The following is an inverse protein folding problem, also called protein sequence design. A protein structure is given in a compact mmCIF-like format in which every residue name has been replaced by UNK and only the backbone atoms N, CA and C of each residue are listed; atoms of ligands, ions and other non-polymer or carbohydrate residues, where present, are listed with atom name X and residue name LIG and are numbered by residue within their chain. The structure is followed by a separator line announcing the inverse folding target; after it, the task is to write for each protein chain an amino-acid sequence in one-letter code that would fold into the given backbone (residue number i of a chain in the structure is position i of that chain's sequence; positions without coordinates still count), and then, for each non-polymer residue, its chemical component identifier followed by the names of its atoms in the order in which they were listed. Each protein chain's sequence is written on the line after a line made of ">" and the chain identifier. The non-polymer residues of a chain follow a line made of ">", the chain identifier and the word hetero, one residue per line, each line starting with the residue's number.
data_IF_818668227389
#
_entry.id   IF_818668227389
#
_cell.length_a   1.000
_cell.length_b   1.000
_cell.length_c   1.000
_cell.angle_alpha   90.00
_cell.angle_beta   90.00
_cell.angle_gamma   90.00
#
_symmetry.space_group_name_H-M   'P 1'
#
loop_
_entity.id
_entity.type
_entity.pdbx_description
1 polymer ?
#
# COMPACT_ATOMS: atom_id res chain seq x y z
N UNK A 1 9.49 -6.67 -14.22
CA UNK A 1 8.75 -6.59 -16.31
C UNK A 1 8.29 -8.46 -16.12
N UNK A 2 7.11 -8.19 -15.97
CA UNK A 2 5.56 -9.22 -15.66
C UNK A 2 5.38 -9.18 -17.66
N UNK A 3 5.71 -10.85 -17.82
CA UNK A 3 5.34 -11.21 -19.44
C UNK A 3 4.32 -12.05 -19.21
N UNK A 4 3.26 -11.62 -19.99
CA UNK A 4 1.65 -12.21 -19.80
C UNK A 4 1.38 -12.71 -21.00
N UNK A 5 2.03 -12.46 -21.87
CA UNK A 5 2.32 -13.40 -23.50
C UNK A 5 2.82 -12.28 -24.45
N UNK A 6 3.17 -13.79 -25.38
CA UNK A 6 4.32 -12.78 -26.63
C UNK A 6 4.21 -11.60 -26.84
N UNK A 7 5.47 -10.81 -26.94
CA UNK A 7 5.70 -9.40 -27.26
C UNK A 7 5.03 -8.48 -26.46
N UNK A 8 4.02 -8.21 -25.38
CA UNK A 8 3.80 -6.86 -24.68
C UNK A 8 4.55 -7.17 -23.25
N UNK A 9 5.53 -6.17 -23.22
CA UNK A 9 6.53 -5.57 -22.20
C UNK A 9 6.06 -4.58 -21.45
N UNK A 10 4.91 -5.12 -19.94
CA UNK A 10 4.54 -4.16 -18.99
C UNK A 10 5.13 -3.54 -18.18
N UNK A 11 5.61 -2.05 -18.21
CA UNK A 11 6.64 -0.96 -17.14
C UNK A 11 5.62 -0.74 -16.08
N UNK A 12 5.86 -1.11 -14.90
CA UNK A 12 5.07 -0.51 -13.81
C UNK A 12 5.65 0.75 -13.23
N UNK A 13 5.10 1.95 -13.31
CA UNK A 13 5.45 3.39 -13.23
C UNK A 13 5.19 3.71 -11.96
N UNK A 14 5.77 3.88 -10.60
CA UNK A 14 4.76 4.52 -9.71
C UNK A 14 4.69 6.27 -10.21
N UNK A 15 3.99 6.80 -10.02
CA UNK A 15 3.49 8.22 -10.01
C UNK A 15 2.84 9.02 -8.44
N UNK A 16 2.87 10.05 -8.83
CA UNK A 16 2.21 10.70 -7.59
C UNK A 16 3.34 11.00 -6.81
N UNK A 17 4.44 11.68 -7.03
CA UNK A 17 5.70 11.89 -5.58
C UNK A 17 5.39 13.14 -5.21
N UNK A 18 4.34 14.53 -5.34
CA UNK A 18 4.11 15.06 -5.16
C UNK A 18 4.38 15.78 -3.61
N UNK A 19 4.18 15.04 -2.64
CA UNK A 19 4.35 14.60 -0.96
C UNK A 19 5.57 13.98 -0.46
N UNK A 20 6.49 13.36 -1.83
CA UNK A 20 7.60 12.84 -1.14
C UNK A 20 8.69 13.60 -0.72
N UNK A 21 9.41 13.46 0.41
CA UNK A 21 10.46 14.25 1.12
C UNK A 21 11.93 13.93 0.14
N UNK A 22 13.06 14.41 -0.03
CA UNK A 22 14.41 14.33 0.13
C UNK A 22 14.64 13.93 1.14
N UNK A 23 15.06 12.30 0.88
CA UNK A 23 16.12 11.75 1.98
C UNK A 23 17.05 12.42 2.47
N UNK A 24 17.97 13.32 2.09
CA UNK A 24 18.86 14.15 2.04
C UNK A 24 18.17 15.64 2.17
N UNK A 25 18.14 16.16 3.21
CA UNK A 25 17.56 17.44 3.32
C UNK A 25 19.13 18.53 4.02
N UNK A 26 19.31 19.36 3.42
CA UNK A 26 20.06 20.30 4.18
C UNK A 26 18.98 20.94 4.91
N UNK A 27 19.29 20.89 6.42
CA UNK A 27 18.38 21.60 7.40
C UNK A 27 17.94 22.97 7.34
N UNK A 28 18.62 23.67 6.45
CA UNK A 28 18.48 24.87 6.38
C UNK A 28 17.57 25.67 5.56
N UNK A 29 17.54 24.61 4.10
CA UNK A 29 16.63 24.70 2.88
C UNK A 29 15.21 24.21 2.86
N UNK A 30 14.87 23.80 3.55
CA UNK A 30 13.28 22.89 4.40
C UNK A 30 12.05 24.19 4.01
N UNK A 31 11.83 24.29 3.04
CA UNK A 31 10.69 24.82 3.40
C UNK A 31 9.38 24.66 3.92
N UNK A 32 9.55 25.53 4.84
CA UNK A 32 8.80 25.24 6.33
C UNK A 32 7.27 24.43 6.56
N UNK A 33 6.49 24.91 4.80
CA UNK A 33 5.12 24.38 4.83
C UNK A 33 4.93 22.80 4.37
N UNK A 34 6.31 21.99 4.08
CA UNK A 34 6.66 20.63 3.23
C UNK A 34 7.19 19.96 5.06
N UNK A 35 7.74 20.47 5.69
CA UNK A 35 8.41 20.08 7.01
C UNK A 35 7.01 19.92 8.25
N UNK A 36 6.04 20.98 8.12
CA UNK A 36 4.98 20.86 8.54
C UNK A 36 3.92 19.57 8.53
N UNK A 37 3.23 19.33 7.41
CA UNK A 37 2.84 18.11 7.00
C UNK A 37 3.43 17.18 7.31
N UNK A 38 5.11 16.59 6.86
CA UNK A 38 5.59 15.65 6.82
C UNK A 38 5.60 15.35 8.86
N UNK A 39 6.35 16.59 9.91
CA UNK A 39 6.17 15.83 10.98
C UNK A 39 4.94 15.60 11.42
N UNK A 40 3.80 16.12 11.31
CA UNK A 40 2.06 15.23 11.30
C UNK A 40 1.94 13.86 11.07
N UNK A 41 2.64 13.67 9.73
CA UNK A 41 2.75 12.84 9.07
C UNK A 41 3.76 11.83 9.12
N UNK A 42 4.36 12.12 10.13
CA UNK A 42 5.96 11.32 10.66
C UNK A 42 5.65 9.84 11.27
N UNK A 43 5.44 9.11 9.98
CA UNK A 43 4.80 7.72 10.14
C UNK A 43 5.63 6.48 9.46
N UNK A 44 7.02 6.58 10.21
CA UNK A 44 8.04 5.24 9.73
C UNK A 44 8.09 4.62 9.08
N UNK A 45 9.35 4.30 8.34
CA UNK A 45 9.62 3.15 7.08
C UNK A 45 8.42 1.85 7.08
N UNK A 46 7.94 1.41 8.09
CA UNK A 46 6.78 1.04 8.04
C UNK A 46 5.40 0.71 7.27
N UNK A 47 4.94 1.93 7.04
CA UNK A 47 3.96 2.44 6.62
C UNK A 47 3.88 2.19 5.33
N UNK A 48 5.71 2.88 4.80
CA UNK A 48 5.75 2.91 3.20
C UNK A 48 6.02 1.01 2.64
N UNK A 49 6.03 0.35 3.76
CA UNK A 49 5.94 -1.45 3.56
C UNK A 49 4.77 -1.77 3.80
N UNK A 50 3.98 -0.85 4.41
CA UNK A 50 2.70 -1.49 4.64
C UNK A 50 1.83 -0.99 3.19
N UNK A 51 1.64 0.29 2.87
CA UNK A 51 1.34 0.61 1.58
C UNK A 51 1.80 -0.02 0.48
N UNK A 52 2.65 -0.14 -0.11
CA UNK A 52 3.84 -0.91 -0.62
C UNK A 52 2.87 -2.42 -0.96
N UNK A 53 2.87 -3.37 0.17
CA UNK A 53 1.99 -4.30 0.59
C UNK A 53 0.72 -4.59 -0.13
N UNK A 54 0.13 -3.87 -0.10
CA UNK A 54 -1.48 -3.58 0.02
C UNK A 54 -1.49 -3.16 -1.87
N UNK A 55 -0.80 -2.14 -2.29
CA UNK A 55 -0.85 -2.33 -3.31
C UNK A 55 -0.32 -3.63 -4.35
N UNK A 56 0.76 -4.11 -4.08
CA UNK A 56 1.20 -5.77 -4.34
C UNK A 56 0.21 -6.54 -4.61
N UNK A 57 -0.71 -6.29 -3.06
CA UNK A 57 -1.67 -7.13 -2.96
C UNK A 57 -2.84 -6.90 -3.68
N UNK A 58 -3.10 -6.02 -4.01
CA UNK A 58 -4.07 -5.60 -4.94
C UNK A 58 -3.81 -6.60 -6.32
N UNK A 59 -2.31 -5.97 -6.73
CA UNK A 59 -2.10 -6.33 -8.44
C UNK A 59 -2.04 -8.14 -8.14
N UNK A 60 -1.89 -8.87 -7.10
CA UNK A 60 -1.88 -10.12 -7.83
C UNK A 60 -3.34 -10.30 -7.31
N UNK A 61 -4.47 -9.81 -6.24
CA UNK A 61 -5.95 -10.66 -6.48
C UNK A 61 -7.02 -9.96 -7.37
N UNK A 62 -6.64 -8.81 -7.72
CA UNK A 62 -7.38 -8.25 -8.67
C UNK A 62 -8.65 -7.46 -7.99
N UNK A 63 -8.88 -7.36 -6.78
CA UNK A 63 -9.57 -6.97 -5.93
C UNK A 63 -8.97 -5.75 -5.12
N UNK A 64 -10.03 -4.87 -4.52
CA UNK A 64 -9.60 -4.02 -3.20
C UNK A 64 -9.52 -4.57 -2.15
N UNK A 65 -8.52 -4.54 -1.53
CA UNK A 65 -7.97 -4.57 -0.16
C UNK A 65 -9.47 -4.91 0.92
N UNK A 66 -9.94 -5.33 1.44
CA UNK A 66 -11.00 -5.93 2.42
C UNK A 66 -12.09 -5.73 1.46
N UNK A 67 -12.06 -6.09 0.19
CA UNK A 67 -13.79 -5.38 -0.89
C UNK A 67 -14.45 -6.25 0.04
N UNK A 68 -14.86 -7.65 0.99
CA UNK A 68 -15.93 -8.01 1.51
C UNK A 68 -16.38 -7.37 2.89
N UNK A 69 -15.43 -6.31 3.39
CA UNK A 69 -16.11 -5.84 4.49
C UNK A 69 -16.36 -4.07 4.31
N UNK A 70 -17.47 -3.82 5.54
CA UNK A 70 -17.79 -2.35 4.92
C UNK A 70 -16.65 -1.72 5.39
N UNK A 71 -16.20 -0.72 4.90
CA UNK A 71 -14.84 0.26 5.54
C UNK A 71 -14.80 1.60 6.22
N UNK A 72 -14.74 1.30 7.65
CA UNK A 72 -15.34 2.00 8.71
C UNK A 72 -14.02 2.15 9.86
N UNK A 73 -14.61 2.35 10.75
CA UNK A 73 -13.80 2.48 12.22
C UNK A 73 -13.26 1.10 12.29
N UNK A 74 -13.94 0.16 12.31
CA UNK A 74 -13.99 -1.02 12.86
C UNK A 74 -12.54 -1.97 11.88
N UNK A 75 -13.09 -1.36 11.18
CA UNK A 75 -11.85 -2.15 9.78
C UNK A 75 -10.63 -1.54 9.78
N UNK A 76 -10.34 -0.14 10.26
CA UNK A 76 -9.14 0.34 10.83
C UNK A 76 -8.52 0.17 11.98
N UNK A 77 -9.14 -0.33 13.30
CA UNK A 77 -9.08 -0.64 14.45
C UNK A 77 -8.66 -2.69 13.99
N UNK A 78 -9.41 -3.40 13.71
CA UNK A 78 -8.93 -4.64 13.15
C UNK A 78 -7.60 -4.35 12.40
N UNK A 79 -7.06 -3.45 11.49
CA UNK A 79 -5.72 -3.93 10.80
C UNK A 79 -4.76 -3.21 11.87
N UNK A 80 -4.70 -2.35 12.28
CA UNK A 80 -4.32 -1.71 14.07
C UNK A 80 -3.57 -2.90 14.60
N UNK A 81 -4.90 -3.75 15.02
CA UNK A 81 -4.64 -5.01 15.66
C UNK A 81 -3.91 -6.26 14.53
N UNK A 82 -3.83 -6.18 13.37
CA UNK A 82 -2.88 -6.65 12.97
C UNK A 82 -3.68 -7.57 11.18
N UNK A 83 -4.98 -7.60 11.79
CA UNK A 83 -5.75 -7.83 10.44
C UNK A 83 -4.75 -8.01 8.95
N UNK A 84 -5.13 -8.44 8.09
CA UNK A 84 -4.53 -8.60 7.08
C UNK A 84 -5.44 -9.10 5.64
N UNK A 85 -5.24 -8.10 4.71
CA UNK A 85 -6.41 -9.34 3.01
C UNK A 85 -5.94 -10.69 3.16
N UNK A 86 -6.80 -11.47 2.58
CA UNK A 86 -6.97 -12.44 2.68
C UNK A 86 -5.94 -13.18 1.23
N UNK A 87 -4.76 -13.63 1.62
CA UNK A 87 -4.01 -14.78 1.02
C UNK A 87 -4.26 -14.98 -0.29
N UNK A 88 -4.13 -14.43 -1.71
CA UNK A 88 -4.90 -15.20 -2.96
C UNK A 88 -4.10 -15.96 -2.94
N UNK A 89 -4.58 -17.74 -2.77
CA UNK A 89 -3.58 -18.89 -3.19
C UNK A 89 -4.58 -19.90 -1.99
N UNK A 90 -5.09 -19.55 -1.15
CA UNK A 90 -5.87 -20.81 -1.04
C UNK A 90 -7.43 -20.71 -1.27
N UNK A 91 -7.70 -21.17 -2.37
CA UNK A 91 -9.06 -21.37 -2.08
C UNK A 91 -9.44 -22.12 -1.17
N UNK A 92 -9.98 -21.62 0.18
CA UNK A 92 -10.71 -22.29 1.19
C UNK A 92 -11.66 -23.28 1.05
N UNK A 93 -11.53 -24.42 -0.11
CA UNK A 93 -12.55 -25.58 -0.18
C UNK A 93 -12.70 -26.56 0.72
N UNK A 94 -12.87 -25.82 2.24
CA UNK A 94 -13.60 -26.18 3.34
C UNK A 94 -15.11 -26.35 3.20
N UNK A 95 -15.73 -26.70 2.75
CA UNK A 95 -17.11 -27.16 2.97
C UNK A 95 -18.20 -26.84 2.15
N UNK A 96 -18.93 -27.44 1.74
CA UNK A 96 -20.09 -27.93 1.11
C UNK A 96 -20.40 -28.99 0.24
N UNK A 97 -20.61 -30.17 0.99
CA UNK A 97 -21.57 -30.97 0.74
C UNK A 97 -20.95 -31.89 -0.41
#
# INVERSE_FOLDING_TARGET
>A
MIQLNNNDYYYIVISDLGFSQAANIDSNLSRESQIWLQNYLNINHIHIFYSIGMIMWQMTSGHRPFHDQEHGIKLILDILDGKRPEITGRRQNVGLI
#
